data_IF_116247589736
#
_entry.id   IF_116247589736
#
_cell.length_a   1.000
_cell.length_b   1.000
_cell.length_c   1.000
_cell.angle_alpha   90.00
_cell.angle_beta   90.00
_cell.angle_gamma   90.00
#
_symmetry.space_group_name_H-M   'P 1'
#
loop_
_entity.id
_entity.type
_entity.pdbx_description
1 polymer ?
#
# COMPACT_ATOMS: atom_id res chain seq x y z
N UNK A 1 -8.67 -1.59 18.98
CA UNK A 1 -7.25 -1.39 18.49
C UNK A 1 -6.81 -0.07 18.95
N UNK A 2 -5.38 -0.26 19.10
CA UNK A 2 -4.65 0.78 19.51
C UNK A 2 -4.11 1.33 18.14
N UNK A 3 -3.72 2.70 17.65
CA UNK A 3 -2.71 2.67 16.74
C UNK A 3 -1.47 2.06 16.65
N UNK A 4 -0.69 1.86 17.63
CA UNK A 4 0.02 0.67 17.55
C UNK A 4 0.33 -0.48 17.25
N UNK A 5 -1.22 -1.35 17.50
CA UNK A 5 -1.12 -2.30 17.14
C UNK A 5 -1.66 -2.35 15.55
N UNK A 6 -2.27 -1.84 15.20
CA UNK A 6 -2.83 -0.83 13.88
C UNK A 6 -1.67 -1.05 12.89
N UNK A 7 -0.52 -0.13 13.38
CA UNK A 7 0.85 -0.58 12.63
C UNK A 7 1.53 -1.98 12.82
N UNK A 8 1.47 -2.04 14.00
CA UNK A 8 2.07 -3.56 14.32
C UNK A 8 1.40 -4.79 13.32
N UNK A 9 0.11 -4.53 13.04
CA UNK A 9 -0.62 -5.49 11.93
C UNK A 9 -0.48 -5.47 10.46
N UNK A 10 -0.03 -4.31 9.59
CA UNK A 10 0.40 -3.79 9.06
C UNK A 10 1.62 -3.91 8.60
N UNK A 11 2.49 -3.98 9.49
CA UNK A 11 3.97 -4.93 9.60
C UNK A 11 4.07 -6.22 9.36
N UNK A 12 3.36 -6.71 10.54
CA UNK A 12 3.24 -8.33 10.66
C UNK A 12 2.71 -8.87 8.82
N UNK A 13 1.49 -8.27 8.21
CA UNK A 13 0.62 -8.64 6.91
C UNK A 13 2.06 -8.70 5.91
N UNK A 14 2.95 -7.51 6.25
CA UNK A 14 4.27 -6.77 4.73
C UNK A 14 4.85 -8.18 4.49
N UNK A 15 5.45 -8.44 5.81
CA UNK A 15 6.22 -9.46 6.71
C UNK A 15 5.99 -10.99 6.18
N UNK A 16 4.67 -11.14 6.19
CA UNK A 16 4.01 -12.27 5.60
C UNK A 16 4.00 -12.57 4.05
N UNK A 17 3.66 -11.16 3.44
CA UNK A 17 3.90 -10.97 2.03
C UNK A 17 4.96 -11.76 1.48
N UNK A 18 6.28 -10.95 1.92
CA UNK A 18 7.50 -11.85 2.15
C UNK A 18 7.80 -12.77 1.43
N UNK A 19 7.42 -13.31 3.24
CA UNK A 19 7.07 -15.28 3.25
C UNK A 19 6.42 -15.52 2.31
N UNK A 20 5.30 -15.17 1.82
CA UNK A 20 4.32 -15.95 0.86
C UNK A 20 5.69 -15.86 -0.57
N UNK A 21 5.88 -14.47 -0.89
CA UNK A 21 7.04 -14.54 -2.45
C UNK A 21 8.13 -15.21 -1.93
N UNK A 22 9.07 -15.45 -0.62
CA UNK A 22 10.44 -15.89 -0.44
C UNK A 22 9.93 -17.60 -0.59
N UNK A 23 8.65 -18.18 0.32
CA UNK A 23 8.26 -19.58 -0.05
C UNK A 23 7.77 -19.69 -1.93
N UNK A 24 6.82 -19.04 -2.54
CA UNK A 24 6.80 -19.31 -3.49
C UNK A 24 8.20 -19.64 -4.71
N UNK A 25 9.27 -18.36 -4.23
CA UNK A 25 10.47 -19.01 -5.19
C UNK A 25 11.37 -19.94 -4.76
N UNK A 26 11.34 -20.52 -3.40
CA UNK A 26 12.12 -21.47 -3.21
C UNK A 26 12.77 -22.56 -4.60
N UNK A 27 13.64 -22.87 -4.16
CA UNK A 27 14.57 -23.89 -5.08
C UNK A 27 14.82 -25.37 -4.07
N UNK A 28 15.28 -25.73 -4.37
CA UNK A 28 15.70 -27.62 -4.25
C UNK A 28 17.11 -27.39 -4.04
N UNK A 29 18.11 -28.42 -3.76
CA UNK A 29 19.25 -28.23 -3.34
C UNK A 29 19.80 -28.01 -4.85
N UNK A 30 19.25 -28.75 -5.70
CA UNK A 30 19.48 -28.56 -7.44
C UNK A 30 19.76 -27.56 -7.61
N UNK A 31 19.10 -26.25 -7.55
CA UNK A 31 18.97 -24.99 -8.18
C UNK A 31 17.52 -25.39 -8.58
N UNK A 32 16.60 -25.93 -8.75
CA UNK A 32 15.10 -26.34 -9.52
C UNK A 32 14.46 -25.54 -8.50
N UNK A 33 13.45 -24.96 -9.25
CA UNK A 33 12.35 -24.26 -8.56
C UNK A 33 11.43 -25.03 -7.90
N UNK A 34 10.88 -25.16 -6.56
CA UNK A 34 10.10 -26.57 -5.81
C UNK A 34 9.01 -26.02 -6.57
N UNK A 35 8.27 -24.60 -6.54
CA UNK A 35 7.05 -25.12 -7.36
C UNK A 35 7.16 -24.36 -9.12
N UNK A 36 5.86 -24.83 -9.57
CA UNK A 36 5.45 -24.86 -11.45
C UNK A 36 6.15 -22.81 -11.43
N UNK A 37 6.36 -22.32 -11.96
CA UNK A 37 6.29 -21.22 -12.58
C UNK A 37 4.91 -20.44 -12.58
N UNK A 38 3.74 -20.96 -13.12
CA UNK A 38 2.53 -20.13 -12.91
C UNK A 38 2.43 -20.20 -11.15
N UNK A 39 2.55 -21.00 -10.80
CA UNK A 39 1.98 -20.71 -8.93
C UNK A 39 3.09 -20.00 -8.20
N UNK A 40 4.29 -19.85 -8.44
CA UNK A 40 5.44 -18.97 -8.40
C UNK A 40 4.43 -17.27 -8.59
N UNK A 41 4.05 -17.31 -10.22
CA UNK A 41 3.53 -15.84 -10.22
C UNK A 41 1.82 -15.41 -9.61
N UNK A 42 1.16 -16.65 -9.69
CA UNK A 42 0.04 -16.84 -8.49
C UNK A 42 0.21 -16.21 -7.12
N UNK A 43 1.36 -16.63 -6.58
CA UNK A 43 1.41 -16.35 -5.33
C UNK A 43 2.10 -14.94 -4.80
N UNK A 44 2.64 -14.75 -6.31
CA UNK A 44 3.55 -13.41 -6.05
C UNK A 44 2.32 -12.33 -6.01
N UNK A 45 1.83 -12.30 -7.09
CA UNK A 45 0.46 -10.93 -7.52
C UNK A 45 -0.27 -11.54 -6.21
N UNK A 46 -0.50 -12.56 -5.59
CA UNK A 46 -1.69 -12.56 -4.27
C UNK A 46 -0.53 -11.98 -3.01
N UNK A 47 0.21 -11.87 -2.99
CA UNK A 47 0.93 -11.39 -2.30
C UNK A 47 1.16 -9.96 -2.01
N UNK A 48 1.11 -9.49 -3.51
CA UNK A 48 1.37 -8.18 -3.16
C UNK A 48 -0.42 -7.40 -3.51
N UNK A 49 -1.51 -7.98 -4.23
CA UNK A 49 -2.67 -7.29 -3.17
C UNK A 49 -3.13 -7.26 -2.01
N UNK A 50 -2.18 -8.43 -1.37
CA UNK A 50 -2.40 -8.50 0.33
C UNK A 50 -1.84 -7.61 0.88
N UNK A 51 -0.49 -7.00 0.76
CA UNK A 51 0.04 -6.10 0.82
C UNK A 51 -0.97 -4.52 0.63
N UNK A 52 -1.28 -4.54 -0.54
CA UNK A 52 -2.44 -2.93 -0.64
C UNK A 52 -3.16 -3.25 -0.10
N UNK A 53 -4.05 -4.27 0.42
CA UNK A 53 -5.22 -4.41 1.05
C UNK A 53 -4.38 -4.12 2.57
N UNK A 54 -3.83 -5.12 3.41
CA UNK A 54 -3.50 -4.28 4.79
C UNK A 54 -2.63 -3.23 4.61
N UNK A 55 -2.42 -2.32 3.41
CA UNK A 55 -1.97 -0.76 3.41
C UNK A 55 -3.38 -0.07 3.61
N UNK A 56 -4.22 -0.70 2.75
CA UNK A 56 -5.94 0.32 3.26
C UNK A 56 -6.59 0.33 4.14
N UNK A 57 -6.09 -1.02 4.92
CA UNK A 57 -7.17 -1.19 6.18
C UNK A 57 -6.10 -0.67 7.10
N UNK A 58 -5.00 0.03 7.08
CA UNK A 58 -3.85 0.70 8.14
C UNK A 58 -4.59 2.11 7.60
N UNK A 59 -4.80 2.54 6.29
CA UNK A 59 -5.02 3.87 6.62
C UNK A 59 -6.83 4.02 6.72
N UNK A 60 -7.44 3.06 6.97
CA UNK A 60 -8.82 3.19 7.36
C UNK A 60 -8.65 3.18 9.06
N UNK A 61 -8.13 2.09 9.79
CA UNK A 61 -7.85 2.33 11.25
C UNK A 61 -7.17 3.38 11.72
N UNK A 62 -6.45 3.97 11.15
CA UNK A 62 -5.79 4.72 11.77
C UNK A 62 -6.54 6.15 11.74
N UNK A 63 -7.28 6.57 10.93
CA UNK A 63 -8.16 7.58 10.45
C UNK A 63 -8.89 7.46 11.64
N UNK A 64 -9.98 6.45 11.42
CA UNK A 64 -11.01 6.70 12.40
C UNK A 64 -10.40 6.63 13.72
N UNK A 65 -9.32 5.91 14.27
CA UNK A 65 -8.45 6.22 15.42
C UNK A 65 -8.11 7.84 15.85
N UNK A 66 -7.62 8.24 14.92
CA UNK A 66 -7.15 9.54 15.12
C UNK A 66 -8.91 10.81 14.82
N UNK A 67 -9.52 10.18 14.10
CA UNK A 67 -11.10 10.64 14.27
C UNK A 67 -11.76 10.73 15.45
N UNK A 68 -11.44 9.61 16.26
CA UNK A 68 -12.40 9.21 17.44
C UNK A 68 -11.56 10.03 18.51
N UNK A 69 -10.15 10.48 18.41
CA UNK A 69 -9.75 11.03 18.84
C UNK A 69 -8.21 10.70 20.36
N UNK A 70 -8.02 9.02 19.85
CA UNK A 70 -6.53 8.83 20.41
C UNK A 70 -5.34 9.74 19.87
N UNK A 71 -4.32 9.51 20.54
CA UNK A 71 -2.94 9.67 20.15
C UNK A 71 -2.43 9.07 19.30
N UNK A 72 -1.34 10.01 18.89
CA UNK A 72 -0.54 8.92 17.52
C UNK A 72 0.29 8.72 19.31
N UNK A 73 1.52 7.47 18.51
CA UNK A 73 2.10 6.47 19.40
C UNK A 73 2.77 7.80 19.69
N UNK A 74 3.56 8.93 19.40
CA UNK A 74 4.02 9.65 19.95
C UNK A 74 3.86 10.61 21.31
N UNK A 75 2.22 10.03 21.32
CA UNK A 75 1.43 10.95 22.46
C UNK A 75 1.18 12.05 22.19
N UNK A 76 0.87 12.76 21.10
CA UNK A 76 0.62 13.96 19.90
C UNK A 76 -0.64 13.90 19.50
N UNK A 77 -1.84 13.77 20.35
CA UNK A 77 -3.47 13.94 19.48
C UNK A 77 -3.04 14.86 18.24
N UNK A 78 -3.82 14.68 17.06
CA UNK A 78 -4.55 15.65 15.92
C UNK A 78 -5.52 16.73 16.40
N UNK A 79 -5.13 17.70 15.68
CA UNK A 79 -6.04 18.76 16.13
C UNK A 79 -7.21 18.20 14.90
N UNK A 80 -8.47 18.34 15.50
CA UNK A 80 -9.63 17.43 14.94
C UNK A 80 -10.59 18.65 14.64
N UNK A 81 -11.08 18.60 13.68
CA UNK A 81 -12.46 19.77 13.22
C UNK A 81 -13.73 18.49 13.26
N UNK A 82 -13.41 17.18 13.63
CA UNK A 82 -14.44 16.20 13.57
C UNK A 82 -14.51 15.71 14.82
N UNK A 83 -15.85 15.71 15.51
CA UNK A 83 -15.91 14.93 16.73
C UNK A 83 -17.21 13.62 16.68
N UNK A 84 -16.64 12.50 16.42
CA UNK A 84 -17.58 11.47 16.08
C UNK A 84 -18.09 10.91 18.01
N UNK A 85 -19.31 10.44 17.20
CA UNK A 85 -20.22 9.92 19.01
C UNK A 85 -19.10 8.71 19.36
N UNK A 86 -18.57 7.73 18.32
CA UNK A 86 -17.92 6.91 18.78
C UNK A 86 -16.67 6.13 17.22
N UNK A 87 -16.33 4.93 17.51
CA UNK A 87 -15.36 4.51 16.36
C UNK A 87 -16.53 4.36 14.76
N UNK A 88 -17.79 3.84 15.68
CA UNK A 88 -18.25 3.62 13.99
C UNK A 88 -19.03 4.90 13.34
N UNK A 89 -19.09 5.63 14.39
CA UNK A 89 -19.50 7.24 13.69
C UNK A 89 -18.58 7.56 12.61
N UNK A 90 -17.26 7.52 13.18
CA UNK A 90 -15.89 7.67 12.64
C UNK A 90 -16.22 7.04 11.30
N UNK A 91 -16.51 5.95 11.34
CA UNK A 91 -15.88 5.18 9.94
C UNK A 91 -17.60 5.27 9.02
N UNK A 92 -18.40 5.75 9.92
CA UNK A 92 -19.45 6.56 8.73
C UNK A 92 -18.81 7.56 8.10
N UNK A 93 -18.29 8.61 9.05
CA UNK A 93 -17.97 9.56 8.42
C UNK A 93 -16.78 9.55 7.46
N UNK A 94 -15.62 8.34 7.30
CA UNK A 94 -15.12 7.99 6.41
C UNK A 94 -15.83 7.73 4.56
N UNK A 95 -16.77 6.81 5.19
CA UNK A 95 -17.46 6.52 3.97
C UNK A 95 -18.03 7.68 3.40
N UNK A 96 -18.77 8.80 4.46
CA UNK A 96 -19.61 9.99 4.09
C UNK A 96 -20.90 9.64 3.51
N UNK A 97 -21.27 9.67 2.00
CA UNK A 97 -22.23 9.51 1.18
C UNK A 97 -22.40 8.41 0.24
N UNK A 98 -21.35 8.00 -0.13
CA UNK A 98 -20.73 6.65 -1.01
C UNK A 98 -21.00 5.64 -0.01
N UNK A 99 -20.92 4.31 -0.65
CA UNK A 99 -21.62 2.59 -0.74
C UNK A 99 -20.33 2.26 0.14
N UNK A 100 -18.98 2.32 -0.40
CA UNK A 100 -17.29 2.15 0.02
C UNK A 100 -16.89 3.53 -0.35
N UNK A 101 -15.61 3.62 0.69
CA UNK A 101 -14.32 4.62 0.51
C UNK A 101 -13.35 3.91 -0.52
N UNK A 102 -13.13 4.67 -1.41
CA UNK A 102 -11.69 4.17 -2.66
C UNK A 102 -10.34 4.56 -1.77
N UNK A 103 -9.58 3.93 -0.54
CA UNK A 103 -8.29 3.63 -0.40
C UNK A 103 -7.14 4.02 -1.66
N UNK A 104 -7.40 3.33 -2.31
CA UNK A 104 -6.56 3.56 -3.89
C UNK A 104 -6.44 4.79 -4.19
N UNK A 105 -7.79 5.59 -4.72
CA UNK A 105 -7.47 6.50 -4.74
C UNK A 105 -7.12 7.55 -3.53
N UNK A 106 -5.48 7.88 -3.75
CA UNK A 106 -4.63 8.78 -2.75
C UNK A 106 -5.03 9.76 -2.62
N UNK A 107 -5.25 10.49 -4.04
CA UNK A 107 -5.84 12.28 -3.70
C UNK A 107 -7.63 12.32 -2.62
N UNK A 108 -8.26 11.11 -3.16
CA UNK A 108 -9.53 11.45 -2.15
C UNK A 108 -8.93 10.79 -0.72
N UNK A 109 -7.96 10.49 -0.11
CA UNK A 109 -7.40 10.18 0.80
C UNK A 109 -6.99 11.15 1.64
N UNK A 110 -6.37 12.26 0.64
CA UNK A 110 -5.42 13.42 1.17
C UNK A 110 -6.47 14.40 1.53
N UNK A 111 -7.79 14.33 0.56
CA UNK A 111 -8.89 15.31 0.86
C UNK A 111 -9.61 15.59 2.02
N UNK A 112 -9.96 14.08 2.17
CA UNK A 112 -10.66 13.54 3.55
C UNK A 112 -9.73 13.76 4.94
N UNK A 113 -8.29 13.76 4.80
CA UNK A 113 -7.62 13.79 5.59
C UNK A 113 -7.22 15.20 5.96
N UNK A 114 -7.05 16.48 5.09
CA UNK A 114 -7.15 17.70 5.30
C UNK A 114 -8.52 18.21 5.10
N UNK A 115 -9.89 17.58 5.29
CA UNK A 115 -11.29 17.98 6.19
C UNK A 115 -11.16 17.68 7.29
N UNK A 116 -10.90 17.00 7.76
CA UNK A 116 -10.74 16.41 9.01
C UNK A 116 -9.79 17.20 10.13
N UNK A 117 -8.53 17.24 9.67
CA UNK A 117 -7.29 17.20 10.18
C UNK A 117 -6.69 18.66 10.47
N UNK A 118 -5.99 19.22 10.98
CA UNK A 118 -5.61 20.77 10.67
C UNK A 118 -3.94 20.43 10.17
N UNK A 119 -4.38 21.11 8.95
CA UNK A 119 -3.52 20.75 7.96
C UNK A 119 -3.31 19.49 7.72
N UNK A 120 -4.01 18.44 7.95
CA UNK A 120 -3.96 16.89 7.44
C UNK A 120 -2.89 16.10 8.56
N UNK A 121 -2.46 16.60 9.30
CA UNK A 121 -1.25 15.76 10.26
C UNK A 121 -2.60 14.24 10.76
N UNK A 122 -1.36 13.47 10.71
CA UNK A 122 0.03 13.20 10.73
C UNK A 122 0.15 12.90 9.30
N UNK A 123 -1.23 12.67 7.79
CA UNK A 123 -1.08 12.04 7.42
C UNK A 123 -0.31 12.91 5.96
N UNK A 124 -0.60 14.27 6.03
CA UNK A 124 -0.39 14.64 4.89
C UNK A 124 0.95 14.84 4.19
N UNK A 125 1.72 15.15 5.23
CA UNK A 125 2.88 15.36 4.43
C UNK A 125 3.97 14.19 3.95
N UNK A 126 3.81 12.83 4.76
CA UNK A 126 3.65 11.57 4.55
C UNK A 126 3.06 11.04 2.98
N UNK A 127 1.66 11.04 2.75
CA UNK A 127 1.04 10.64 2.08
C UNK A 127 1.47 11.84 0.28
N UNK A 128 2.19 12.86 0.84
CA UNK A 128 2.43 13.58 -0.09
C UNK A 128 3.80 13.25 -1.24
N UNK A 129 4.60 12.89 0.09
CA UNK A 129 5.74 12.90 -0.54
C UNK A 129 6.11 11.79 -1.27
N UNK A 130 4.84 10.52 -0.97
CA UNK A 130 5.16 9.28 -2.08
C UNK A 130 4.01 8.94 -3.27
N UNK A 131 3.38 10.65 -3.24
CA UNK A 131 1.72 10.45 -4.09
C UNK A 131 2.25 9.19 -5.35
N UNK A 132 3.22 9.54 -6.39
CA UNK A 132 3.66 8.81 -7.48
C UNK A 132 3.73 7.94 -7.03
N UNK A 133 4.44 7.04 -6.21
CA UNK A 133 4.74 5.73 -5.76
C UNK A 133 3.79 5.42 -5.95
N UNK A 134 2.97 5.90 -4.63
CA UNK A 134 1.36 5.56 -4.71
C UNK A 134 0.04 5.55 -5.42
N UNK A 135 0.33 6.12 -6.75
CA UNK A 135 -0.57 5.89 -7.77
C UNK A 135 0.22 5.03 -8.76
N UNK A 136 1.31 4.75 -8.51
CA UNK A 136 2.14 3.73 -9.49
C UNK A 136 1.63 1.86 -8.47
N UNK A 137 1.27 2.00 -7.09
CA UNK A 137 0.78 0.60 -6.67
C UNK A 137 -0.73 0.68 -6.87
N UNK A 138 -1.52 1.60 -7.10
CA UNK A 138 -3.07 1.70 -7.76
C UNK A 138 -2.93 1.10 -9.00
N UNK A 139 -2.08 1.44 -9.98
CA UNK A 139 -1.76 1.07 -11.41
C UNK A 139 -1.54 -0.77 -11.48
N UNK A 140 -0.49 -0.69 -10.37
CA UNK A 140 -0.68 -2.34 -10.85
C UNK A 140 -1.40 -2.91 -9.68
N UNK A 141 -2.33 -2.27 -8.90
CA UNK A 141 -3.54 -2.91 -7.87
C UNK A 141 -4.16 -3.76 -8.95
N UNK A 142 -4.93 -2.24 -10.08
CA UNK A 142 -5.50 -2.40 -11.16
C UNK A 142 -5.16 -3.55 -12.04
N UNK A 143 -3.96 -3.92 -12.31
CA UNK A 143 -3.77 -4.83 -13.34
C UNK A 143 -3.45 -6.29 -12.41
N UNK A 144 -3.69 -6.35 -11.08
CA UNK A 144 -3.74 -7.77 -10.31
C UNK A 144 -5.17 -7.55 -10.65
N UNK A 145 -6.32 -7.29 -10.80
CA UNK A 145 -7.70 -7.55 -10.46
C UNK A 145 -8.03 -8.02 -11.81
N UNK A 146 -7.60 -7.48 -12.74
CA UNK A 146 -8.26 -7.56 -14.20
C UNK A 146 -6.87 -7.14 -15.36
N UNK A 147 -6.55 -8.56 -15.84
CA UNK A 147 -5.70 -8.07 -17.45
C UNK A 147 -6.80 -7.01 -18.40
N UNK A 148 -6.81 -6.23 -18.88
CA UNK A 148 -7.91 -5.70 -19.81
C UNK A 148 -6.58 -4.76 -20.79
N UNK A 149 -7.25 -4.58 -21.75
CA UNK A 149 -6.13 -3.76 -23.00
C UNK A 149 -5.63 -2.32 -22.30
N UNK A 150 -6.79 -1.36 -21.48
CA UNK A 150 -6.69 -0.03 -20.29
C UNK A 150 -5.76 -0.72 -19.16
N UNK A 151 -5.92 -1.77 -18.73
CA UNK A 151 -4.87 -2.12 -17.37
C UNK A 151 -3.31 -2.14 -18.08
N UNK A 152 -3.73 -2.91 -18.98
CA UNK A 152 -2.11 -3.61 -19.77
C UNK A 152 -1.72 -2.09 -20.46
N UNK A 153 -2.18 -0.86 -20.89
CA UNK A 153 -1.24 -0.06 -21.19
C UNK A 153 -0.87 0.96 -20.18
N UNK A 154 -1.57 1.21 -18.84
CA UNK A 154 -1.14 1.52 -17.96
C UNK A 154 0.10 1.27 -17.38
N UNK A 155 0.23 -0.11 -17.52
CA UNK A 155 1.15 -1.13 -16.55
C UNK A 155 2.55 -1.03 -17.58
N UNK A 156 2.03 -1.01 -19.01
CA UNK A 156 3.36 -0.64 -19.84
C UNK A 156 3.94 0.39 -19.46
N UNK A 157 2.74 1.63 -19.45
CA UNK A 157 3.76 3.29 -18.92
C UNK A 157 4.09 3.00 -17.78
N UNK A 158 4.02 2.18 -16.57
CA UNK A 158 4.40 2.42 -15.65
C UNK A 158 5.62 1.80 -15.72
N UNK A 159 5.92 0.07 -16.45
CA UNK A 159 7.38 0.24 -16.52
C UNK A 159 8.48 0.69 -17.21
N UNK A 160 7.72 1.40 -18.07
CA UNK A 160 8.61 2.18 -19.10
C UNK A 160 8.75 3.36 -17.80
N UNK A 161 8.29 4.17 -17.43
CA UNK A 161 8.98 5.08 -16.17
C UNK A 161 10.02 4.43 -15.10
N UNK A 162 9.55 3.23 -15.10
CA UNK A 162 10.59 2.27 -13.94
C UNK A 162 11.87 2.08 -14.61
N UNK A 163 11.57 1.66 -15.80
CA UNK A 163 12.75 0.74 -16.10
C UNK A 163 13.63 2.03 -17.67
N UNK A 164 13.17 3.63 -17.63
CA UNK A 164 13.42 3.89 -18.60
C UNK A 164 13.38 3.12 -20.31
N UNK A 165 12.84 2.34 -20.53
CA UNK A 165 12.69 1.64 -21.53
C UNK A 165 11.07 0.91 -21.87
N UNK A 166 10.74 0.79 -23.27
CA UNK A 166 9.62 0.23 -23.62
C UNK A 166 9.23 -1.33 -23.18
N UNK A 167 8.37 -2.07 -22.65
CA UNK A 167 8.03 -3.22 -22.31
C UNK A 167 6.88 -3.46 -22.55
N UNK A 168 6.49 -3.57 -23.85
CA UNK A 168 5.28 -4.15 -24.35
C UNK A 168 4.81 -5.48 -23.90
N UNK A 169 3.83 -5.51 -23.59
CA UNK A 169 3.23 -7.23 -23.46
C UNK A 169 3.65 -7.55 -21.62
N UNK A 170 4.56 -6.62 -20.68
CA UNK A 170 5.10 -6.93 -19.51
C UNK A 170 3.80 -6.93 -18.51
N UNK A 171 3.76 -8.16 -18.21
CA UNK A 171 2.80 -8.90 -16.88
C UNK A 171 3.35 -7.90 -15.26
N UNK A 172 2.56 -8.12 -14.35
CA UNK A 172 2.75 -7.57 -13.51
C UNK A 172 3.31 -8.47 -12.30
N UNK A 173 3.24 -9.57 -12.76
CA UNK A 173 4.93 -10.49 -12.09
C UNK A 173 6.46 -10.22 -12.12
N UNK A 174 6.32 -10.15 -13.45
CA UNK A 174 7.34 -9.27 -14.12
C UNK A 174 8.22 -7.86 -13.77
N UNK A 175 7.03 -6.84 -13.36
CA UNK A 175 7.62 -5.74 -12.60
C UNK A 175 7.58 -6.04 -11.48
N UNK A 176 6.75 -7.01 -10.71
CA UNK A 176 6.99 -6.74 -9.18
C UNK A 176 8.33 -7.90 -8.89
N UNK A 177 9.15 -8.62 -9.87
CA UNK A 177 10.10 -9.40 -9.75
C UNK A 177 11.14 -8.87 -10.36
N UNK A 178 11.16 -7.58 -11.22
CA UNK A 178 12.39 -6.87 -11.47
C UNK A 178 13.24 -6.14 -10.27
N UNK A 179 14.06 -6.12 -10.75
CA UNK A 179 15.28 -5.08 -10.26
C UNK A 179 14.38 -3.33 -10.06
N UNK A 180 14.16 -2.66 -9.24
CA UNK A 180 14.06 -1.70 -9.72
C UNK A 180 15.21 -0.47 -9.60
N UNK A 181 15.47 0.12 -10.48
CA UNK A 181 16.84 0.50 -10.96
C UNK A 181 17.26 1.66 -10.09
N UNK A 182 15.59 1.80 -9.26
CA UNK A 182 15.97 3.18 -8.33
C UNK A 182 16.42 2.82 -6.87
N UNK A 183 16.51 1.46 -6.92
CA UNK A 183 17.07 0.70 -5.53
C UNK A 183 18.36 1.09 -5.18
N UNK A 184 18.98 1.22 -4.61
CA UNK A 184 20.47 1.28 -3.93
C UNK A 184 21.09 -0.08 -3.50
N UNK A 185 19.86 -0.74 -2.79
CA UNK A 185 20.26 -2.05 -2.60
C UNK A 185 20.19 -3.31 -3.88
N UNK A 186 19.36 -2.77 -4.61
CA UNK A 186 19.31 -4.10 -6.09
C UNK A 186 17.50 -4.22 -5.37
N UNK A 187 16.91 -3.96 -4.44
CA UNK A 187 16.03 -4.55 -4.40
C UNK A 187 14.92 -4.59 -5.49
N UNK A 188 13.58 -5.62 -5.37
CA UNK A 188 12.77 -5.58 -6.62
C UNK A 188 12.09 -4.58 -6.27
N UNK A 189 11.01 -4.13 -7.02
CA UNK A 189 9.88 -3.60 -7.51
C UNK A 189 8.80 -3.72 -5.87
N UNK A 190 8.40 -4.39 -5.69
CA UNK A 190 7.39 -5.15 -4.55
C UNK A 190 8.15 -4.38 -3.53
N UNK A 191 9.22 -5.08 -3.35
CA UNK A 191 9.90 -4.85 -1.63
C UNK A 191 10.21 -3.44 -1.49
N UNK A 192 10.62 -2.35 -2.98
CA UNK A 192 11.15 -1.35 -2.41
C UNK A 192 9.65 -0.52 -2.50
N UNK A 193 8.67 -0.72 -2.95
CA UNK A 193 6.99 -0.09 -2.54
C UNK A 193 6.92 -0.42 -1.54
N UNK A 194 6.81 -1.76 -1.19
CA UNK A 194 6.54 -2.48 0.60
C UNK A 194 7.28 -1.24 1.46
N UNK A 195 8.74 -1.48 1.24
CA UNK A 195 9.65 -0.39 2.43
C UNK A 195 8.68 0.98 2.53
N UNK A 196 8.77 1.93 1.30
CA UNK A 196 8.30 2.82 1.43
C UNK A 196 6.95 3.44 2.35
N UNK A 197 6.10 1.98 2.00
CA UNK A 197 4.70 2.08 2.33
C UNK A 197 4.52 1.60 4.65
N UNK A 198 5.75 1.09 4.31
CA UNK A 198 6.55 0.63 5.74
C UNK A 198 6.44 1.69 6.58
N UNK A 199 7.67 2.77 6.14
CA UNK A 199 8.07 3.76 6.05
C UNK A 199 6.96 5.00 6.69
N UNK A 200 6.06 4.68 5.40
CA UNK A 200 4.51 6.19 5.45
C UNK A 200 4.51 5.67 6.59
N UNK A 201 3.97 4.22 6.70
CA UNK A 201 2.88 3.95 7.75
C UNK A 201 3.38 4.09 9.95
N UNK A 202 4.69 4.18 9.47
CA UNK A 202 5.77 4.44 10.62
C UNK A 202 5.39 5.65 11.05
N UNK A 203 5.78 6.65 10.22
CA UNK A 203 5.75 7.94 10.41
C UNK A 203 4.68 8.15 11.09
N UNK A 204 3.21 8.20 10.14
CA UNK A 204 2.01 8.35 10.53
C UNK A 204 1.23 7.81 11.52
N UNK A 205 1.89 6.96 11.94
CA UNK A 205 1.57 5.90 13.42
C UNK A 205 2.11 7.22 14.27
N UNK A 206 3.49 7.20 14.22
CA UNK A 206 4.15 8.27 15.11
C UNK A 206 3.35 9.64 15.26
N UNK A 207 3.24 10.38 14.62
CA UNK A 207 2.26 11.57 14.38
C UNK A 207 4.13 12.89 13.76
#
# INVERSE_FOLDING_TARGET
MSLAETLTTFQASASQCDRLIANAHREDPGGVPVLPALDQRQITVAAFLNLFVAWETFLEESLVLLMAGSPTISGRAPVRYVVPAGIEAARCLVIGVQRYFDYGKHDNVRKMVAMYFEKGYPFEPHLSAINTDLCDLRTMRNASAHMTSTTQAALEGLAQRLFSTPQAGIDLYSVLTAVDPRSALGNTVFAEFREKLLVVAGLVANG
#
